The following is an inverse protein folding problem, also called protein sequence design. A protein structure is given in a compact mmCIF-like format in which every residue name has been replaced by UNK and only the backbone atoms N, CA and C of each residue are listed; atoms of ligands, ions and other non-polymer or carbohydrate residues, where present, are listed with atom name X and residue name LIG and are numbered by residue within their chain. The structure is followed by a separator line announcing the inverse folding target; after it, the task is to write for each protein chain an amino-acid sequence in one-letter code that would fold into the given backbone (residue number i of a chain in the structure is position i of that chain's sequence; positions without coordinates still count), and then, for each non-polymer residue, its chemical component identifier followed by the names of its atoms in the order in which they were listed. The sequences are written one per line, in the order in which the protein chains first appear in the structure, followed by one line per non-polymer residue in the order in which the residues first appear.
data_IF_768332392003
#
_entry.id   IF_768332392003
#
_cell.length_a   1.000
_cell.length_b   1.000
_cell.length_c   1.000
_cell.angle_alpha   90.00
_cell.angle_beta   90.00
_cell.angle_gamma   90.00
#
_symmetry.space_group_name_H-M   'P 1'
#
loop_
_entity.id
_entity.type
_entity.pdbx_description
1 polymer ?
#
# COMPACT_ATOMS: atom_id res chain seq x y z
N UNK A 1 15.80 -23.29 -7.32
CA UNK A 1 15.87 -22.17 -6.84
C UNK A 1 14.41 -22.04 -5.79
N UNK A 2 13.81 -21.52 -5.23
CA UNK A 2 12.59 -21.19 -4.00
C UNK A 2 12.45 -19.80 -5.12
N UNK A 3 10.97 -19.88 -5.32
CA UNK A 3 10.18 -18.97 -5.33
C UNK A 3 9.70 -18.31 -4.17
N UNK A 4 8.91 -17.06 -3.93
CA UNK A 4 8.23 -16.68 -3.19
C UNK A 4 6.34 -16.04 -3.61
N UNK A 5 5.76 -17.37 -3.36
CA UNK A 5 4.43 -17.23 -4.01
C UNK A 5 3.21 -16.14 -2.89
N UNK A 6 2.67 -15.85 -3.14
CA UNK A 6 1.13 -15.31 -2.33
C UNK A 6 0.67 -16.79 -2.33
N UNK A 7 -0.06 -17.25 -1.20
CA UNK A 7 -0.34 -18.10 -0.78
C UNK A 7 -1.65 -17.84 -0.01
N UNK A 8 -2.00 -16.26 0.01
CA UNK A 8 -2.79 -15.42 1.14
C UNK A 8 -2.68 -14.31 1.21
N UNK A 9 -4.36 -13.85 1.10
CA UNK A 9 -4.35 -11.91 1.48
C UNK A 9 -5.61 -11.83 2.15
N UNK A 10 -5.32 -10.37 2.88
CA UNK A 10 -5.98 -10.15 3.52
C UNK A 10 -6.23 -8.52 3.38
N UNK A 11 -7.27 -8.30 4.13
CA UNK A 11 -7.61 -6.53 3.82
C UNK A 11 -8.98 -6.06 5.17
N UNK A 12 -8.42 -5.01 5.53
CA UNK A 12 -9.21 -4.72 6.83
C UNK A 12 -9.24 -2.85 6.80
N UNK A 13 -10.55 -2.69 6.59
CA UNK A 13 -11.39 -0.95 6.85
C UNK A 13 -11.68 -0.85 8.11
N UNK A 14 -11.30 -0.01 8.61
CA UNK A 14 -12.62 0.60 9.94
C UNK A 14 -13.60 0.67 9.36
N UNK A 15 -14.54 0.59 10.49
CA UNK A 15 -15.90 0.76 10.17
C UNK A 15 -16.35 1.75 9.99
N UNK A 16 -15.75 2.82 9.90
CA UNK A 16 -16.44 4.24 10.36
C UNK A 16 -16.45 4.79 8.75
N UNK A 17 -17.05 4.97 8.12
CA UNK A 17 -17.42 5.42 6.55
C UNK A 17 -17.80 7.14 6.21
N UNK A 18 -16.73 7.58 6.13
CA UNK A 18 -16.63 9.15 5.93
C UNK A 18 -16.65 9.46 4.16
N UNK A 19 -18.12 10.05 4.14
CA UNK A 19 -18.12 9.96 2.36
C UNK A 19 -18.14 12.23 1.98
N UNK A 20 -17.95 12.20 0.57
CA UNK A 20 -17.95 13.18 0.53
C UNK A 20 -18.59 14.32 0.86
N UNK A 21 -20.26 13.64 1.04
CA UNK A 21 -20.71 15.21 2.11
C UNK A 21 -20.82 15.20 3.52
N UNK A 22 -19.91 14.69 4.35
CA UNK A 22 -19.29 14.86 5.36
C UNK A 22 -18.62 15.96 5.53
N UNK A 23 -17.29 15.68 4.29
CA UNK A 23 -16.55 16.71 4.29
C UNK A 23 -16.59 17.99 3.74
N UNK A 24 -17.53 17.64 2.74
CA UNK A 24 -18.89 19.28 3.34
C UNK A 24 -19.41 20.32 4.37
N UNK A 25 -19.24 19.84 5.05
CA UNK A 25 -19.70 20.63 6.19
C UNK A 25 -18.27 20.57 7.06
N UNK A 26 -16.59 20.26 6.66
CA UNK A 26 -15.74 20.41 7.26
C UNK A 26 -14.25 21.37 6.57
N UNK A 27 -14.95 21.33 4.74
CA UNK A 27 -14.26 22.38 4.51
C UNK A 27 -14.88 22.70 3.32
N UNK A 28 -14.96 24.05 2.63
CA UNK A 28 -14.84 24.14 0.97
C UNK A 28 -14.86 23.51 -0.30
N UNK A 29 -15.44 22.71 0.18
CA UNK A 29 -15.91 21.31 -1.21
C UNK A 29 -17.17 21.00 -1.29
N UNK A 30 -16.97 20.21 -2.31
CA UNK A 30 -18.30 19.50 -2.89
C UNK A 30 -17.64 17.88 -3.35
N UNK A 31 -18.92 16.74 -3.17
CA UNK A 31 -18.76 15.46 -3.56
C UNK A 31 -18.44 15.64 -5.24
N UNK A 32 -19.29 16.89 -5.92
CA UNK A 32 -19.01 16.69 -7.76
C UNK A 32 -17.76 17.24 -7.86
N UNK A 33 -16.63 17.96 -7.34
CA UNK A 33 -15.18 18.38 -7.36
C UNK A 33 -14.39 17.35 -6.59
N UNK A 34 -14.66 16.72 -5.78
CA UNK A 34 -14.18 15.40 -4.95
C UNK A 34 -14.15 14.41 -6.38
N UNK A 35 -15.33 14.16 -6.99
CA UNK A 35 -15.52 12.76 -7.42
C UNK A 35 -14.86 13.07 -9.24
N UNK A 36 -15.03 14.04 -9.22
CA UNK A 36 -14.02 14.60 -10.93
C UNK A 36 -13.05 14.83 -10.85
N UNK A 37 -12.15 15.01 -9.83
CA UNK A 37 -10.66 15.24 -9.79
C UNK A 37 -10.10 14.06 -9.22
N UNK A 38 -10.44 12.92 -8.25
CA UNK A 38 -9.88 11.98 -7.77
C UNK A 38 -10.94 10.95 -7.94
N UNK A 39 -12.26 10.76 -8.46
CA UNK A 39 -12.59 9.42 -8.16
C UNK A 39 -13.34 8.49 -7.10
N UNK A 40 -12.81 9.63 -6.02
CA UNK A 40 -12.87 9.16 -4.04
C UNK A 40 -14.75 9.87 -3.83
N UNK A 41 -15.20 8.41 -3.83
CA UNK A 41 -16.80 8.62 -2.99
C UNK A 41 -16.88 8.77 -1.52
N UNK A 42 -15.92 8.01 -0.85
CA UNK A 42 -15.81 7.82 0.05
C UNK A 42 -14.49 7.26 0.54
N UNK A 43 -14.22 7.78 2.41
CA UNK A 43 -13.01 6.70 2.68
C UNK A 43 -13.30 6.02 4.34
N UNK A 44 -12.55 5.30 4.69
CA UNK A 44 -12.54 5.29 5.96
C UNK A 44 -11.89 5.50 7.05
N UNK A 45 -12.24 5.82 8.13
CA UNK A 45 -11.01 6.58 9.20
C UNK A 45 -11.56 5.89 10.19
N UNK A 46 -10.55 5.54 10.67
CA UNK A 46 -9.83 5.12 12.16
C UNK A 46 -10.95 5.35 13.30
N UNK A 47 -11.70 4.69 14.35
CA UNK A 47 -11.83 5.74 15.33
C UNK A 47 -11.38 6.07 16.66
N UNK A 48 -11.53 6.91 17.57
CA UNK A 48 -10.92 6.86 18.31
C UNK A 48 -10.19 5.62 19.28
N UNK A 49 -8.78 5.78 19.48
CA UNK A 49 -8.02 4.41 20.05
C UNK A 49 -7.90 3.30 19.27
N UNK A 50 -8.38 3.28 18.00
CA UNK A 50 -8.07 2.17 16.94
C UNK A 50 -6.83 2.80 16.62
N UNK A 51 -5.76 1.80 16.01
CA UNK A 51 -4.61 2.03 15.76
C UNK A 51 -3.91 1.34 14.57
N UNK A 52 -2.94 1.62 14.34
CA UNK A 52 -2.24 0.92 13.23
C UNK A 52 -2.27 -0.31 12.61
N UNK A 53 -1.90 -0.76 13.83
CA UNK A 53 -1.42 -2.22 14.31
C UNK A 53 -3.08 -3.14 14.64
N UNK A 54 -3.89 -2.52 14.84
CA UNK A 54 -5.16 -2.90 14.99
C UNK A 54 -6.21 -3.15 13.54
N UNK A 55 -5.47 -2.48 12.74
CA UNK A 55 -5.99 -2.58 11.29
C UNK A 55 -5.22 -3.57 10.89
N UNK A 56 -3.63 -3.89 11.27
CA UNK A 56 -3.05 -4.69 10.79
C UNK A 56 -3.12 -5.99 10.96
N UNK A 57 -3.38 -6.18 12.32
CA UNK A 57 -4.11 -7.58 12.92
C UNK A 57 -4.94 -8.00 12.19
N UNK A 58 -6.26 -7.40 12.13
CA UNK A 58 -6.96 -7.53 11.54
C UNK A 58 -6.96 -8.46 10.01
N UNK A 59 -6.07 -7.64 9.39
CA UNK A 59 -5.74 -8.01 7.89
C UNK A 59 -4.86 -9.14 7.52
N UNK A 60 -4.46 -8.92 8.62
CA UNK A 60 -3.18 -10.25 9.19
C UNK A 60 -3.79 -11.59 9.65
N UNK A 61 -4.99 -11.51 10.40
CA UNK A 61 -5.51 -12.91 10.15
C UNK A 61 -6.73 -13.38 8.96
N UNK A 62 -7.12 -12.50 8.73
CA UNK A 62 -7.58 -12.22 7.07
C UNK A 62 -6.86 -13.16 6.40
N UNK A 63 -5.18 -12.44 5.90
CA UNK A 63 -4.65 -13.66 5.15
C UNK A 63 -4.11 -14.73 5.49
N UNK A 64 -3.79 -15.10 7.20
CA UNK A 64 -3.15 -16.26 7.31
C UNK A 64 -4.61 -17.36 7.42
N UNK A 65 -5.98 -16.58 7.11
CA UNK A 65 -6.76 -17.61 7.54
C UNK A 65 -6.97 -17.77 5.93
N UNK A 66 -7.00 -17.35 4.81
CA UNK A 66 -6.92 -17.06 3.57
C UNK A 66 -6.14 -18.26 3.15
N UNK A 67 -5.03 -18.07 3.67
CA UNK A 67 -3.46 -18.96 3.42
C UNK A 67 -3.54 -20.11 3.80
N UNK A 68 -4.68 -20.92 4.76
CA UNK A 68 -4.65 -22.06 5.01
C UNK A 68 -3.86 -22.43 6.10
N UNK A 69 -2.93 -21.32 6.96
CA UNK A 69 -2.14 -22.27 7.79
C UNK A 69 -1.78 -21.50 8.95
N UNK A 70 -0.95 -22.31 10.01
CA UNK A 70 -1.01 -21.77 11.46
C UNK A 70 0.06 -20.21 11.56
N UNK A 71 -0.76 -19.48 12.40
CA UNK A 71 0.34 -18.41 12.66
C UNK A 71 1.67 -18.74 13.20
N UNK A 72 1.46 -19.67 13.66
CA UNK A 72 3.06 -20.46 14.26
C UNK A 72 4.06 -20.62 13.02
N UNK A 73 3.70 -20.92 11.75
CA UNK A 73 4.45 -21.32 10.82
C UNK A 73 5.28 -19.84 9.93
N UNK A 74 4.74 -18.65 10.41
CA UNK A 74 5.65 -17.23 9.82
C UNK A 74 6.66 -17.61 10.88
N UNK A 75 7.64 -17.19 9.87
CA UNK A 75 9.17 -16.69 9.77
C UNK A 75 9.79 -15.93 9.76
N UNK A 76 8.94 -14.40 9.57
CA UNK A 76 9.40 -13.28 9.02
C UNK A 76 8.03 -12.41 8.70
N UNK A 77 8.23 -11.15 9.20
CA UNK A 77 7.26 -9.98 9.27
C UNK A 77 7.52 -8.68 9.25
N UNK A 78 7.50 -8.30 7.98
CA UNK A 78 7.85 -6.84 7.03
C UNK A 78 7.04 -6.17 7.41
N UNK A 79 6.70 -5.21 7.78
CA UNK A 79 5.79 -4.24 8.23
C UNK A 79 5.76 -3.04 7.21
N UNK A 80 4.93 -2.40 6.45
CA UNK A 80 5.12 -0.84 5.79
C UNK A 80 4.06 -0.37 5.78
N UNK A 81 4.60 1.17 6.71
CA UNK A 81 4.40 1.97 7.98
C UNK A 81 4.61 3.24 7.58
N UNK A 82 3.62 4.56 7.50
CA UNK A 82 4.42 5.85 7.88
C UNK A 82 3.62 6.72 9.18
N UNK A 83 2.85 5.76 9.51
CA UNK A 83 1.78 5.93 10.70
C UNK A 83 1.79 4.90 12.20
N UNK A 84 3.58 4.66 11.99
CA UNK A 84 3.11 3.56 13.71
C UNK A 84 2.47 4.02 14.37
N UNK A 85 2.14 2.79 15.48
CA UNK A 85 1.63 3.19 17.16
C UNK A 85 2.86 4.00 17.92
N UNK A 86 3.98 3.54 17.66
CA UNK A 86 4.51 3.90 18.55
C UNK A 86 6.22 4.44 17.72
N UNK A 87 7.13 5.33 18.30
CA UNK A 87 8.45 5.47 17.87
C UNK A 87 8.98 3.94 17.89
N UNK A 88 9.11 3.35 18.97
CA UNK A 88 9.33 2.01 19.29
C UNK A 88 8.60 0.96 20.75
N UNK A 89 8.83 0.08 20.69
CA UNK A 89 8.99 -1.00 19.60
C UNK A 89 8.36 -0.77 17.81
N UNK A 90 8.73 -1.21 16.77
CA UNK A 90 8.26 -1.40 15.54
C UNK A 90 6.55 -2.11 15.71
N UNK A 91 5.88 -1.68 14.63
CA UNK A 91 4.50 -2.36 14.41
C UNK A 91 4.61 -3.42 14.50
N UNK A 92 5.41 -4.04 13.73
CA UNK A 92 5.34 -5.20 13.33
C UNK A 92 6.18 -6.57 14.85
N UNK A 93 7.03 -5.63 15.67
CA UNK A 93 6.89 -6.62 16.97
C UNK A 93 5.57 -6.42 17.80
N UNK A 94 5.22 -5.73 17.39
CA UNK A 94 3.49 -5.30 18.34
C UNK A 94 2.92 -6.62 17.86
N UNK A 95 2.15 -6.18 16.74
CA UNK A 95 1.64 -7.33 15.46
C UNK A 95 2.48 -8.86 15.96
N UNK A 96 3.55 -9.15 16.27
CA UNK A 96 4.09 -10.54 16.08
C UNK A 96 3.73 -10.91 17.68
N UNK A 97 3.57 -9.85 18.68
CA UNK A 97 3.16 -10.62 19.86
C UNK A 97 1.39 -10.31 19.55
N UNK A 98 0.83 -9.86 19.26
CA UNK A 98 -0.69 -10.15 19.27
C UNK A 98 -0.91 -11.27 18.30
N UNK A 99 -0.15 -11.86 17.42
CA UNK A 99 -0.70 -12.77 16.65
C UNK A 99 0.09 -14.51 17.01
N UNK A 100 0.50 -14.08 18.55
CA UNK A 100 1.35 -14.84 19.34
C UNK A 100 2.34 -15.57 18.40
N UNK A 101 3.13 -14.98 17.76
CA UNK A 101 4.18 -15.29 16.83
C UNK A 101 5.74 -15.07 18.27
N UNK A 102 6.51 -16.02 17.61
CA UNK A 102 7.48 -16.01 18.40
C UNK A 102 8.91 -16.06 17.99
N UNK A 103 10.42 -15.31 17.76
CA UNK A 103 11.51 -16.08 17.52
C UNK A 103 11.59 -15.26 16.34
N UNK A 104 10.88 -14.52 15.33
CA UNK A 104 11.12 -14.49 14.30
C UNK A 104 11.68 -13.75 13.86
N UNK A 105 12.31 -12.65 12.52
CA UNK A 105 12.74 -11.55 12.79
C UNK A 105 11.35 -10.50 12.55
N UNK A 106 11.01 -9.67 12.85
CA UNK A 106 9.72 -8.53 12.83
C UNK A 106 10.36 -6.51 12.76
N UNK A 107 10.12 -6.14 11.25
CA UNK A 107 10.59 -4.83 11.69
C UNK A 107 9.97 -4.07 10.42
N UNK A 108 9.92 -3.00 10.97
CA UNK A 108 9.22 -1.78 9.91
C UNK A 108 9.75 -1.85 8.96
N UNK A 109 9.45 -1.16 7.91
CA UNK A 109 9.61 0.48 6.95
C UNK A 109 9.29 0.96 6.57
N UNK A 110 9.92 1.96 6.02
CA UNK A 110 8.99 3.11 5.62
C UNK A 110 9.63 3.63 4.14
N UNK A 111 8.66 3.64 2.87
CA UNK A 111 8.39 4.34 1.69
C UNK A 111 7.07 4.46 1.51
N UNK A 112 6.18 5.51 2.28
CA UNK A 112 4.97 5.99 2.30
C UNK A 112 4.04 4.79 1.60
N UNK A 113 3.77 5.34 0.28
CA UNK A 113 2.97 4.40 -0.32
C UNK A 113 3.33 3.51 -1.33
N UNK A 114 4.42 3.44 -1.50
CA UNK A 114 5.05 2.52 -1.96
C UNK A 114 5.73 1.41 -1.13
N UNK A 115 5.15 1.28 0.69
CA UNK A 115 5.86 0.87 1.12
C UNK A 115 5.48 -0.78 1.43
N UNK A 116 4.40 -1.36 0.79
CA UNK A 116 3.70 -2.48 0.58
C UNK A 116 5.15 -3.34 -0.60
N UNK A 117 5.47 -2.64 -1.84
CA UNK A 117 6.29 -2.75 -2.89
C UNK A 117 7.63 -2.65 -2.07
N UNK A 118 8.34 -1.97 -1.67
CA UNK A 118 9.49 -2.35 -0.79
C UNK A 118 9.53 -3.67 0.01
N UNK A 119 8.40 -3.91 0.70
CA UNK A 119 8.03 -4.94 1.96
C UNK A 119 7.85 -5.99 1.36
N UNK A 120 7.25 -6.36 0.38
CA UNK A 120 7.00 -7.34 -0.85
C UNK A 120 8.90 -7.88 -1.16
N UNK A 121 8.87 -6.55 -2.14
CA UNK A 121 11.08 -6.94 -2.74
C UNK A 121 11.44 -7.58 -1.31
N UNK A 122 11.34 -7.11 -0.22
CA UNK A 122 12.76 -7.48 1.06
C UNK A 122 12.19 -8.87 1.29
N UNK A 123 10.82 -9.15 1.68
CA UNK A 123 10.75 -10.40 2.37
C UNK A 123 10.91 -11.64 0.93
N UNK A 124 10.96 -10.91 -0.42
CA UNK A 124 11.17 -12.08 -1.20
C UNK A 124 12.74 -12.44 -1.71
N UNK A 125 13.31 -11.40 -1.41
CA UNK A 125 15.07 -11.75 -0.97
C UNK A 125 14.99 -12.58 0.21
N UNK A 126 14.74 -12.45 1.16
CA UNK A 126 14.55 -13.64 2.43
C UNK A 126 14.30 -14.92 2.21
N UNK A 127 12.90 -14.97 1.29
CA UNK A 127 12.59 -16.39 0.81
C UNK A 127 14.08 -16.72 -0.07
N UNK A 128 14.34 -16.12 -1.16
CA UNK A 128 15.06 -16.82 -2.06
C UNK A 128 16.09 -16.85 -2.08
N UNK A 129 16.76 -16.60 -0.76
CA UNK A 129 18.15 -16.60 0.07
C UNK A 129 18.13 -17.66 1.16
N UNK A 130 16.41 -18.59 1.89
CA UNK A 130 16.62 -19.20 1.97
C UNK A 130 16.45 -18.82 3.78
N UNK A 131 16.72 -17.45 3.66
CA UNK A 131 16.62 -17.54 4.98
C UNK A 131 15.34 -16.86 5.90
N UNK A 132 14.36 -17.03 5.36
CA UNK A 132 12.90 -17.32 5.40
C UNK A 132 11.93 -18.23 4.78
N UNK A 133 10.85 -19.15 5.36
CA UNK A 133 10.30 -19.67 4.91
C UNK A 133 9.05 -19.39 4.42
N UNK A 134 8.50 -18.91 5.44
CA UNK A 134 6.56 -17.85 5.41
C UNK A 134 6.99 -16.57 5.98
N UNK A 135 6.38 -15.84 5.29
CA UNK A 135 6.37 -14.63 5.51
C UNK A 135 4.99 -13.18 5.72
N UNK A 136 4.88 -13.16 6.63
CA UNK A 136 3.72 -12.13 6.70
C UNK A 136 4.30 -10.39 5.57
N UNK A 137 3.41 -10.28 4.89
CA UNK A 137 3.95 -8.87 4.41
C UNK A 137 2.48 -7.67 5.23
N UNK A 138 3.15 -6.81 5.82
CA UNK A 138 1.73 -5.74 5.85
C UNK A 138 1.95 -4.03 5.52
N UNK A 139 1.35 -3.80 4.73
CA UNK A 139 0.69 -2.53 4.43
C UNK A 139 -0.50 -1.81 5.48
N UNK A 140 -0.11 -0.99 6.27
CA UNK A 140 -0.95 -0.38 7.08
C UNK A 140 -0.87 1.20 7.02
N UNK A 141 -2.05 1.49 7.51
CA UNK A 141 -1.78 3.31 7.99
C UNK A 141 -3.22 4.07 8.70
N UNK A 142 -3.33 4.45 9.40
CA UNK A 142 -3.83 5.57 10.06
C UNK A 142 -3.62 6.62 9.72
N UNK A 143 -3.40 6.97 8.14
CA UNK A 143 -3.08 8.37 7.96
C UNK A 143 -3.81 9.54 7.80
N UNK A 144 -5.30 9.39 8.27
CA UNK A 144 -6.19 10.41 9.02
C UNK A 144 -5.62 11.14 10.02
N UNK A 145 -4.78 10.77 10.91
CA UNK A 145 -3.50 11.35 12.20
C UNK A 145 -2.90 11.95 11.53
N UNK A 146 -2.34 12.04 10.77
CA UNK A 146 -1.67 13.26 9.99
C UNK A 146 -1.98 14.28 9.15
N UNK A 147 -3.16 14.35 8.75
CA UNK A 147 -3.97 15.51 7.89
C UNK A 147 -4.23 16.84 8.64
N UNK A 148 -4.25 17.43 8.12
CA UNK A 148 -4.64 18.80 8.28
C UNK A 148 -6.12 18.83 7.57
N UNK A 149 -6.85 18.82 8.83
CA UNK A 149 -8.23 18.67 8.45
C UNK A 149 -9.09 20.33 7.80
N UNK A 150 -8.16 21.07 7.55
CA UNK A 150 -8.57 21.99 7.45
C UNK A 150 -7.88 22.54 5.85
N UNK A 151 -7.18 21.73 5.16
CA UNK A 151 -6.51 21.86 3.89
C UNK A 151 -6.91 20.73 2.81
N UNK A 152 -8.07 21.19 2.59
CA UNK A 152 -8.78 20.80 0.72
C UNK A 152 -7.70 19.96 0.31
N UNK A 153 -6.89 20.23 -0.18
CA UNK A 153 -5.60 19.98 -1.08
C UNK A 153 -5.35 18.28 -0.84
N UNK A 154 -5.40 18.15 0.55
CA UNK A 154 -5.06 16.55 1.67
C UNK A 154 -6.23 15.90 1.90
N UNK A 155 -7.04 16.72 2.89
CA UNK A 155 -7.86 15.83 3.75
C UNK A 155 -9.13 15.33 2.93
N UNK A 156 -9.12 15.16 1.65
CA UNK A 156 -10.66 14.66 0.58
C UNK A 156 -9.81 13.73 -0.06
N UNK A 157 -8.71 13.22 0.25
CA UNK A 157 -7.94 11.84 -1.16
C UNK A 157 -7.73 10.88 -0.23
N UNK A 158 -6.85 11.15 1.12
CA UNK A 158 -6.66 9.82 2.01
C UNK A 158 -7.54 9.25 3.23
N UNK A 159 -7.82 7.62 3.25
CA UNK A 159 -8.13 7.26 4.31
C UNK A 159 -7.22 6.60 4.91
N UNK A 160 -7.81 5.54 5.60
CA UNK A 160 -7.22 4.51 6.92
C UNK A 160 -7.15 3.32 6.35
N UNK A 161 -6.17 2.44 6.33
CA UNK A 161 -6.78 0.89 6.13
C UNK A 161 -5.63 -0.69 6.56
N UNK A 162 -5.53 -1.51 6.38
CA UNK A 162 -4.62 -2.58 6.27
C UNK A 162 -4.94 -3.55 5.04
N UNK A 163 -4.02 -3.74 4.42
CA UNK A 163 -3.64 -5.21 3.49
C UNK A 163 -2.34 -6.09 3.93
N UNK A 164 -3.09 -6.96 4.03
CA UNK A 164 -1.49 -7.92 4.50
C UNK A 164 -1.46 -9.24 3.01
N UNK A 165 -0.45 -9.83 3.23
CA UNK A 165 -0.33 -11.18 2.16
C UNK A 165 1.00 -11.79 2.83
N UNK A 166 0.05 -13.52 2.89
CA UNK A 166 1.37 -14.61 3.03
C UNK A 166 1.95 -14.66 1.85
N UNK A 167 3.69 -14.32 1.83
CA UNK A 167 4.73 -15.13 1.21
C UNK A 167 5.19 -16.41 1.63
N UNK A 168 5.37 -17.40 1.03
CA UNK A 168 5.76 -19.00 1.00
C UNK A 168 6.94 -19.40 -0.18
N UNK A 169 7.66 -19.97 0.26
CA UNK A 169 8.74 -20.33 -0.37
C UNK A 169 7.66 -21.69 -1.40
N UNK A 170 8.37 -21.82 -2.88
CA UNK A 170 7.63 -22.57 -3.44
C UNK A 170 8.34 -23.09 -5.13
N UNK A 171 7.86 -24.05 -5.44
CA UNK A 171 9.59 -24.43 -6.62
C UNK A 171 7.91 -23.75 -7.81
N UNK A 172 7.07 -23.76 -7.28
CA UNK A 172 6.13 -23.12 -8.52
C UNK A 172 6.64 -21.61 -8.50
N UNK A 173 6.43 -20.75 -10.00
CA UNK A 173 6.61 -19.49 -9.87
C UNK A 173 5.70 -18.86 -9.46
N UNK A 174 6.12 -17.53 -8.36
CA UNK A 174 5.24 -16.76 -7.95
C UNK A 174 5.78 -15.00 -8.09
N UNK A 175 6.26 -14.49 -7.60
CA UNK A 175 7.16 -13.32 -7.84
C UNK A 175 8.45 -13.58 -8.91
N UNK A 176 8.10 -13.02 -9.87
CA UNK A 176 9.07 -13.10 -10.97
C UNK A 176 10.00 -11.99 -10.74
N UNK A 177 9.80 -10.83 -11.01
CA UNK A 177 10.76 -9.80 -10.17
C UNK A 177 10.23 -9.00 -9.51
N UNK A 178 11.05 -8.06 -9.26
CA UNK A 178 10.65 -6.93 -8.14
C UNK A 178 11.72 -5.70 -8.30
N UNK A 179 10.94 -4.13 -8.76
CA UNK A 179 11.85 -2.93 -9.31
C UNK A 179 11.70 -2.16 -7.96
N UNK A 180 12.62 -1.64 -7.22
CA UNK A 180 12.75 -0.67 -6.34
C UNK A 180 13.60 0.57 -6.47
N UNK A 181 12.77 1.87 -6.17
CA UNK A 181 13.57 2.70 -6.59
C UNK A 181 13.54 4.17 -5.70
N UNK A 182 14.19 5.00 -5.50
CA UNK A 182 13.90 6.57 -4.85
C UNK A 182 14.49 7.63 -5.57
N UNK A 183 13.91 9.00 -5.36
CA UNK A 183 14.65 10.18 -5.73
C UNK A 183 14.55 11.00 -4.53
N UNK A 184 15.43 11.24 -3.51
CA UNK A 184 15.31 12.19 -2.70
C UNK A 184 15.72 13.58 -2.53
N UNK A 185 15.77 14.23 -4.16
CA UNK A 185 15.87 15.24 -4.49
C UNK A 185 14.14 16.23 -4.52
N UNK A 186 13.31 15.45 -4.26
CA UNK A 186 12.00 15.73 -4.41
C UNK A 186 11.45 15.39 -3.14
N UNK A 187 11.74 15.70 -1.47
CA UNK A 187 11.25 15.13 -0.93
C UNK A 187 10.25 16.40 -0.12
N UNK A 188 10.31 17.82 -0.21
CA UNK A 188 9.37 18.57 -0.27
C UNK A 188 8.32 18.49 -1.17
N UNK A 189 7.93 17.87 -2.30
CA UNK A 189 6.54 17.96 -2.67
C UNK A 189 5.59 16.72 -2.34
N UNK A 190 6.03 15.93 -1.14
CA UNK A 190 5.03 15.14 -0.53
C UNK A 190 5.65 14.18 0.63
N UNK A 191 5.25 15.25 1.79
CA UNK A 191 6.36 15.17 3.14
C UNK A 191 5.68 15.28 4.19
N UNK A 192 5.61 15.03 5.21
CA UNK A 192 5.34 15.76 6.42
C UNK A 192 6.56 16.76 7.16
N UNK A 193 6.74 17.58 7.10
CA UNK A 193 8.03 18.52 7.53
C UNK A 193 8.64 18.41 8.73
N UNK A 194 8.10 17.79 9.62
CA UNK A 194 8.13 17.61 10.97
C UNK A 194 8.10 16.30 11.56
N UNK A 195 9.23 15.31 12.41
CA UNK A 195 9.20 13.90 13.44
C UNK A 195 9.80 14.25 14.55
N UNK A 196 9.59 12.83 14.80
CA UNK A 196 10.37 13.05 15.97
C UNK A 196 12.34 13.61 16.06
N UNK A 197 12.75 13.19 15.15
CA UNK A 197 14.14 13.90 15.11
C UNK A 197 13.92 15.62 15.56
N UNK A 198 12.58 16.22 15.21
CA UNK A 198 12.63 17.73 15.60
C UNK A 198 12.50 18.14 17.30
N UNK A 199 12.21 16.62 17.71
CA UNK A 199 11.71 16.77 19.05
C UNK A 199 9.74 17.18 19.11
N UNK A 200 9.30 16.69 20.16
CA UNK A 200 7.99 16.98 20.02
C UNK A 200 6.96 18.57 20.09
N UNK A 201 7.81 19.29 20.56
CA UNK A 201 7.26 20.90 20.31
C UNK A 201 6.63 20.85 18.91
N UNK A 202 7.19 20.95 17.87
CA UNK A 202 6.53 20.84 16.29
C UNK A 202 5.33 19.81 16.16
N UNK A 203 5.21 19.07 16.59
CA UNK A 203 4.57 18.00 16.92
C UNK A 203 3.19 18.43 17.46
N UNK A 204 3.38 18.88 18.86
CA UNK A 204 2.33 19.49 19.82
C UNK A 204 2.22 21.04 19.14
N UNK A 205 2.61 21.64 18.43
CA UNK A 205 2.42 23.03 17.78
C UNK A 205 1.35 22.93 16.40
N UNK A 206 1.03 21.44 15.78
CA UNK A 206 0.00 21.38 15.00
C UNK A 206 0.92 21.72 13.70
N UNK A 207 1.98 21.04 13.51
CA UNK A 207 3.05 21.57 12.05
C UNK A 207 3.37 20.38 11.75
N UNK A 208 3.46 19.29 12.06
CA UNK A 208 3.47 17.72 11.73
C UNK A 208 2.69 17.16 10.88
N UNK A 209 1.63 17.84 9.80
CA UNK A 209 0.72 17.41 9.12
C UNK A 209 1.25 17.46 7.37
N UNK A 210 1.05 16.71 6.88
CA UNK A 210 0.87 15.81 5.05
C UNK A 210 0.78 17.49 4.62
N UNK A 211 2.21 17.83 3.64
CA UNK A 211 1.83 18.61 2.46
C UNK A 211 1.96 18.21 1.62
N UNK A 212 1.14 18.56 0.51
CA UNK A 212 1.39 17.96 -0.83
C UNK A 212 1.43 18.94 -2.04
N UNK A 213 2.30 19.01 -2.80
CA UNK A 213 2.11 19.74 -4.55
C UNK A 213 1.78 19.31 -5.23
N UNK A 214 0.30 18.75 -5.58
CA UNK A 214 -0.46 17.45 -6.09
C UNK A 214 -0.26 17.94 -7.79
N UNK A 215 -0.05 19.06 -8.29
CA UNK A 215 0.29 19.03 -9.94
C UNK A 215 1.74 18.78 -10.21
N UNK A 216 2.79 18.44 -9.32
CA UNK A 216 4.30 18.28 -9.72
C UNK A 216 4.05 16.69 -8.85
N UNK A 217 3.54 16.17 -8.34
CA UNK A 217 2.98 14.83 -7.55
C UNK A 217 2.50 14.05 -8.43
N UNK A 218 1.42 14.59 -9.45
CA UNK A 218 0.52 13.83 -10.34
C UNK A 218 1.74 13.72 -11.41
N UNK A 219 2.47 14.98 -12.30
CA UNK A 219 3.29 14.77 -13.69
C UNK A 219 4.16 13.87 -12.77
N UNK A 220 4.79 13.89 -11.68
CA UNK A 220 6.23 12.79 -11.55
C UNK A 220 5.42 11.22 -11.72
N UNK A 221 4.34 10.98 -10.74
CA UNK A 221 3.98 9.57 -10.37
C UNK A 221 3.24 9.18 -12.42
N UNK A 222 2.60 9.97 -13.18
CA UNK A 222 1.93 9.46 -14.43
C UNK A 222 3.65 9.19 -15.29
N UNK A 223 4.64 9.82 -15.05
CA UNK A 223 5.41 9.07 -15.78
C UNK A 223 6.76 8.29 -15.63
N UNK A 224 6.61 7.91 -13.65
CA UNK A 224 7.52 7.27 -13.22
C UNK A 224 6.91 6.10 -13.29
N UNK A 225 5.37 6.11 -13.33
CA UNK A 225 4.98 4.57 -13.18
C UNK A 225 4.90 4.02 -14.51
N UNK A 226 4.84 4.99 -15.50
CA UNK A 226 4.82 4.17 -16.89
C UNK A 226 6.24 3.33 -17.33
N UNK A 227 7.43 3.92 -16.86
CA UNK A 227 8.72 3.54 -16.64
C UNK A 227 9.32 2.61 -16.19
N UNK A 228 8.48 2.65 -15.11
CA UNK A 228 8.65 1.30 -13.80
C UNK A 228 7.89 -0.36 -14.40
N UNK A 229 7.37 0.33 -14.99
CA UNK A 229 6.78 -0.80 -16.36
C UNK A 229 7.14 -1.78 -17.43
N UNK A 230 7.77 -0.66 -18.06
CA UNK A 230 8.55 -0.88 -18.97
C UNK A 230 10.12 -1.53 -18.69
N UNK A 231 10.10 -1.18 -17.83
CA UNK A 231 11.82 -2.10 -16.72
C UNK A 231 11.41 -2.95 -16.48
N UNK A 232 10.12 -3.20 -15.87
CA UNK A 232 9.57 -4.14 -15.18
C UNK A 232 9.20 -5.70 -16.62
N UNK A 233 8.66 -5.33 -17.37
CA UNK A 233 8.70 -5.98 -18.93
C UNK A 233 9.51 -6.65 -19.56
N UNK A 234 10.67 -5.23 -19.46
CA UNK A 234 12.12 -5.37 -20.48
C UNK A 234 12.89 -6.71 -19.33
N UNK A 235 12.78 -6.77 -17.85
CA UNK A 235 13.55 -7.85 -17.01
C UNK A 235 13.01 -9.16 -16.99
N UNK A 236 11.82 -9.21 -17.48
CA UNK A 236 11.45 -10.69 -17.78
C UNK A 236 10.83 -11.17 -19.11
N UNK A 237 11.03 -10.46 -20.36
CA UNK A 237 11.50 -10.82 -21.42
C UNK A 237 10.12 -10.69 -21.97
N UNK A 238 9.03 -10.22 -21.27
CA UNK A 238 7.53 -9.65 -21.47
C UNK A 238 7.38 -8.89 -22.30
N UNK A 239 5.80 -8.72 -22.86
CA UNK A 239 5.09 -7.42 -23.18
C UNK A 239 3.71 -6.96 -22.43
N UNK A 240 3.63 -5.70 -22.60
CA UNK A 240 2.16 -5.44 -21.96
C UNK A 240 1.10 -6.26 -21.93
N UNK A 241 0.96 -6.90 -23.15
CA UNK A 241 -0.34 -7.78 -23.39
C UNK A 241 -0.23 -9.11 -23.07
N UNK A 242 1.02 -9.34 -22.26
CA UNK A 242 1.25 -10.59 -21.43
C UNK A 242 1.01 -10.65 -19.84
N UNK A 243 0.57 -9.30 -19.53
CA UNK A 243 -0.22 -9.20 -18.45
C UNK A 243 -1.87 -9.06 -17.99
N UNK A 244 -2.34 -10.30 -17.46
CA UNK A 244 -3.83 -10.11 -16.73
C UNK A 244 -4.35 -8.96 -16.59
N UNK A 245 -3.50 -8.25 -15.05
CA UNK A 245 -4.42 -7.43 -14.15
C UNK A 245 -2.81 -6.41 -13.65
N UNK A 246 -3.76 -5.47 -14.11
CA UNK A 246 -2.71 -4.10 -13.24
C UNK A 246 -3.58 -4.19 -12.02
N UNK A 247 -2.57 -4.11 -10.79
CA UNK A 247 -2.96 -3.29 -9.39
C UNK A 247 -2.61 -2.12 -8.86
N UNK A 248 -2.87 -0.96 -9.43
CA UNK A 248 -1.74 0.31 -9.23
C UNK A 248 -2.24 0.42 -7.46
N UNK A 249 -0.90 1.69 -6.78
CA UNK A 249 -1.37 2.21 -5.85
C UNK A 249 -2.64 3.65 -6.27
N UNK A 250 -3.72 3.38 -5.36
CA UNK A 250 -5.03 3.60 -5.27
C UNK A 250 -5.38 5.42 -5.00
N UNK A 251 -4.05 6.09 -5.19
CA UNK A 251 -4.05 7.14 -5.16
C UNK A 251 -4.95 8.18 -5.74
N UNK A 252 -5.19 8.03 -6.99
CA UNK A 252 -6.50 8.95 -7.75
C UNK A 252 -6.78 8.46 -8.82
N UNK A 253 -7.99 8.15 -9.19
CA UNK A 253 -8.25 8.19 -10.77
C UNK A 253 -7.98 8.15 -11.86
N UNK A 254 -7.48 9.44 -11.53
CA UNK A 254 -6.87 9.85 -13.10
C UNK A 254 -5.50 9.59 -12.94
N UNK A 255 -4.03 8.96 -12.38
CA UNK A 255 -3.40 8.39 -12.27
C UNK A 255 -3.05 7.18 -12.62
N UNK A 256 -4.49 6.08 -12.26
CA UNK A 256 -4.74 4.74 -12.68
C UNK A 256 -5.23 5.36 -13.83
N UNK A 257 -5.94 5.74 -14.76
CA UNK A 257 -6.15 5.27 -15.93
C UNK A 257 -5.52 6.17 -16.73
N UNK A 258 -4.55 7.26 -16.55
CA UNK A 258 -2.97 7.45 -17.25
C UNK A 258 -2.23 6.70 -17.13
N UNK A 259 -2.29 5.54 -16.12
CA UNK A 259 -1.25 4.49 -16.59
C UNK A 259 -1.70 3.39 -17.20
N UNK A 260 -3.03 2.57 -16.90
CA UNK A 260 -3.47 1.90 -17.62
C UNK A 260 -3.70 2.13 -19.47
N UNK A 261 -3.29 3.53 -19.64
CA UNK A 261 -3.53 4.10 -20.98
C UNK A 261 -2.39 3.75 -21.59
N UNK A 262 -1.19 3.96 -21.30
CA UNK A 262 0.42 4.08 -21.22
C UNK A 262 0.41 2.18 -21.06
N UNK A 263 0.22 1.62 -20.28
CA UNK A 263 -0.06 -0.15 -20.76
C UNK A 263 -0.61 -0.25 -21.96
N UNK A 264 -1.78 0.41 -21.96
CA UNK A 264 -2.56 -0.11 -23.22
C UNK A 264 -3.65 -1.27 -22.71
N UNK A 265 -3.90 -1.11 -21.63
CA UNK A 265 -4.90 -1.61 -20.81
C UNK A 265 -6.10 -1.18 -20.95
N UNK A 266 -7.25 -2.44 -21.25
CA UNK A 266 -8.71 -1.80 -20.58
C UNK A 266 -8.77 -1.28 -19.34
N UNK A 267 -9.42 -0.76 -18.87
CA UNK A 267 -9.62 -0.32 -17.16
C UNK A 267 -10.50 -1.79 -16.98
N UNK A 268 -11.22 -2.34 -17.77
CA UNK A 268 -11.38 -3.82 -16.77
C UNK A 268 -10.59 -4.81 -16.49
N UNK A 269 -9.01 -4.58 -16.45
CA UNK A 269 -7.83 -5.03 -16.50
C UNK A 269 -7.17 -4.75 -15.00
N UNK A 270 -7.65 -3.73 -14.72
CA UNK A 270 -7.27 -2.83 -13.97
C UNK A 270 -7.95 -2.57 -12.59
N UNK A 271 -7.35 -3.10 -11.69
CA UNK A 271 -8.24 -3.05 -10.08
C UNK A 271 -8.29 -1.37 -9.62
N UNK A 272 -9.34 -1.47 -9.19
CA UNK A 272 -10.34 0.11 -8.64
C UNK A 272 -10.71 -0.02 -7.50
N UNK A 273 -10.10 0.49 -6.52
CA UNK A 273 -10.74 0.28 -5.09
C UNK A 273 -10.84 2.19 -4.10
N UNK A 274 -9.96 3.12 -5.16
CA UNK A 274 -10.24 4.10 -4.80
C UNK A 274 -11.35 5.36 -4.28
N UNK A 275 -12.42 4.76 -5.25
CA UNK A 275 -13.72 5.41 -5.16
C UNK A 275 -14.15 4.81 -3.89
N UNK A 276 -13.74 4.24 -2.76
CA UNK A 276 -14.53 3.59 -1.87
C UNK A 276 -13.53 3.58 -0.67
N UNK A 277 -12.69 3.25 -1.17
CA UNK A 277 -11.39 3.13 0.17
C UNK A 277 -10.81 4.33 0.32
N UNK A 278 -11.06 5.95 -0.53
CA UNK A 278 -9.58 6.55 -0.73
C UNK A 278 -8.08 5.90 -0.88
N UNK A 279 -7.46 7.52 -0.19
CA UNK A 279 -6.03 7.00 -0.91
C UNK A 279 -5.37 6.21 0.43
N UNK A 280 -5.14 4.88 0.74
CA UNK A 280 -4.82 4.66 2.21
C UNK A 280 -3.25 3.98 2.10
N UNK A 281 -2.55 5.17 1.35
CA UNK A 281 -0.79 5.16 1.37
C UNK A 281 -0.45 3.50 1.54
N UNK A 282 -0.02 3.25 1.98
CA UNK A 282 1.17 1.83 1.83
C UNK A 282 -0.22 0.68 1.78
N UNK A 283 -1.66 0.70 2.37
CA UNK A 283 -2.37 0.07 2.42
C UNK A 283 -3.15 -0.10 1.32
N UNK A 284 -3.25 0.40 0.12
CA UNK A 284 -3.70 0.68 -1.05
C UNK A 284 -3.67 -0.74 -1.85
N UNK A 285 -2.38 -1.00 -2.05
CA UNK A 285 -1.76 -2.00 -3.23
C UNK A 285 -2.21 -3.70 -2.55
N UNK A 286 -2.10 -3.63 -1.06
CA UNK A 286 -2.69 -5.06 -0.74
C UNK A 286 -3.94 -4.96 -0.61
N UNK A 287 -4.79 -3.63 -0.15
CA UNK A 287 -6.27 -3.95 -0.44
C UNK A 287 -6.98 -4.29 -1.37
N UNK A 288 -6.26 -3.63 -2.58
CA UNK A 288 -7.08 -3.96 -4.07
C UNK A 288 -6.62 -4.93 -4.37
N UNK A 289 -5.88 -5.68 -4.14
CA UNK A 289 -5.16 -7.17 -4.33
C UNK A 289 -6.58 -8.09 -3.68
N UNK A 290 -6.26 -8.14 -2.30
CA UNK A 290 -7.12 -8.92 -1.68
C UNK A 290 -9.05 -8.53 -2.01
N UNK A 291 -9.33 -7.46 -2.37
CA UNK A 291 -10.86 -7.07 -3.04
C UNK A 291 -10.69 -8.07 -4.12
N UNK A 292 -9.96 -7.94 -5.08
CA UNK A 292 -9.89 -8.46 -6.72
C UNK A 292 -9.74 -10.10 -6.23
N UNK A 293 -9.20 -10.57 -5.66
CA UNK A 293 -9.08 -11.93 -5.62
C UNK A 293 -10.33 -12.85 -4.54
N UNK A 294 -11.13 -11.98 -3.88
CA UNK A 294 -12.44 -12.47 -3.03
C UNK A 294 -13.44 -12.14 -3.63
N UNK A 295 -13.11 -11.49 -4.66
CA UNK A 295 -14.47 -10.82 -5.81
C UNK A 295 -14.07 -11.97 -6.81
N UNK A 296 -13.14 -12.84 -7.10
CA UNK A 296 -13.02 -13.85 -7.88
C UNK A 296 -12.65 -13.21 -9.40
N UNK A 297 -12.16 -11.82 -9.44
CA UNK A 297 -11.86 -11.12 -10.83
C UNK A 297 -9.94 -12.04 -10.67
N UNK A 298 -9.08 -11.90 -9.90
CA UNK A 298 -8.08 -12.71 -10.18
C UNK A 298 -7.56 -13.71 -9.47
N UNK A 299 -6.90 -14.69 -10.34
CA UNK A 299 -7.06 -16.24 -10.51
C UNK A 299 -5.91 -17.07 -10.24
N UNK A 300 -5.91 -17.79 -9.84
CA UNK A 300 -4.63 -18.42 -9.33
C UNK A 300 -4.14 -18.53 -10.98
N UNK A 301 -2.52 -18.64 -11.01
CA UNK A 301 -1.96 -18.70 -12.74
C UNK A 301 -2.38 -17.50 -13.32
N UNK A 302 -2.71 -16.49 -13.12
CA UNK A 302 -2.69 -15.18 -13.82
C UNK A 302 -1.59 -14.07 -13.58
N UNK A 303 -1.09 -13.55 -14.49
CA UNK A 303 0.24 -12.51 -14.24
C UNK A 303 -0.47 -10.81 -13.73
N UNK A 304 -0.07 -11.11 -12.47
CA UNK A 304 -0.36 -9.36 -12.16
C UNK A 304 0.78 -8.60 -11.95
N UNK A 305 0.03 -7.63 -11.89
CA UNK A 305 1.30 -6.27 -12.16
C UNK A 305 0.88 -5.49 -10.81
N UNK A 306 2.05 -5.48 -10.01
CA UNK A 306 1.55 -4.45 -8.58
C UNK A 306 2.35 -3.59 -8.52
N UNK A 307 2.17 -1.78 -8.46
CA UNK A 307 2.72 -1.28 -8.63
C UNK A 307 2.38 0.36 -7.51
N UNK A 308 3.83 0.84 -7.68
CA UNK A 308 3.07 2.28 -6.47
C UNK A 308 3.87 3.30 -6.73
N UNK A 309 3.67 4.53 -6.33
CA UNK A 309 4.48 5.94 -6.20
C UNK A 309 4.30 6.46 -5.17
N UNK A 310 5.18 7.21 -4.09
CA UNK A 310 4.58 7.54 -2.89
C UNK A 310 5.99 9.01 -2.77
N UNK A 311 5.58 9.22 -1.56
CA UNK A 311 6.32 10.37 -0.72
C UNK A 311 7.80 9.79 -0.89
N UNK A 312 9.20 10.63 -1.11
CA UNK A 312 10.10 10.39 -1.16
C UNK A 312 11.41 11.40 -2.04
N UNK A 313 10.91 11.20 -3.74
CA UNK A 313 9.69 9.98 -3.82
C UNK A 313 10.33 8.85 -3.81
N UNK A 314 9.56 7.52 -3.69
CA UNK A 314 9.80 6.27 -3.81
C UNK A 314 9.05 5.93 -4.87
N UNK A 315 9.17 4.78 -5.85
CA UNK A 315 8.62 3.90 -6.55
C UNK A 315 9.07 2.81 -6.50
N UNK A 316 8.29 1.55 -7.31
CA UNK A 316 8.88 0.28 -7.52
C UNK A 316 7.74 -0.37 -8.09
N UNK A 317 7.52 -1.72 -8.51
CA UNK A 317 6.78 -3.00 -9.11
C UNK A 317 7.32 -4.40 -8.77
N UNK A 318 5.89 -5.10 -8.29
CA UNK A 318 6.13 -6.30 -8.85
C UNK A 318 5.45 -6.90 -9.45
N UNK A 319 6.24 -8.10 -10.19
CA UNK A 319 5.30 -9.17 -11.33
C UNK A 319 5.31 -10.08 -10.75
N UNK A 320 4.12 -10.70 -10.51
CA UNK A 320 3.88 -11.83 -9.90
C UNK A 320 2.50 -12.83 -10.45
N UNK A 321 2.93 -14.04 -10.42
CA UNK A 321 2.26 -15.35 -11.33
C UNK A 321 0.99 -15.53 -9.49
N UNK A 322 -0.18 -15.39 -9.78
CA UNK A 322 -0.81 -15.44 -8.35
C UNK A 322 -1.39 -16.83 -8.14
#
# INVERSE_FOLDING_TARGET
MSFARIIGTGGYLPSNVVTNHDLEKLVDTSDQWIRERTGIEQRHIAVEGETTVDLAEQASRNAIEAAGIDASEIDLIVFATSTPDKIFPSSACILQARLDIHGCPAFDIQAVCTGFIYALSIAEKFIKTGSARTALVVGAEVFSRILNWEDRGTCVLFGDGAGAVILQADEETGILSSHIHADGKYENLLWVPHGVGDGFDQVKEGKAFVEMRGNEVFKMAVNTLGRIVDETLAANDMKKSDIDWLVPHQANIRIITATARKLKMSMDQVVVTVNKHGNTSAASVPLALDVAVRDGRIKRGELVLLEAFGGGFTWGSVLVRF
#
